data_IF_744237646310
#
_entry.id   IF_744237646310
#
_cell.length_a   1.000
_cell.length_b   1.000
_cell.length_c   1.000
_cell.angle_alpha   90.00
_cell.angle_beta   90.00
_cell.angle_gamma   90.00
#
_symmetry.space_group_name_H-M   'P 1'
#
loop_
_entity.id
_entity.type
_entity.pdbx_description
1 polymer ?
#
# COMPACT_ATOMS: atom_id res chain seq x y z
N UNK A 1 -7.60 -3.25 -27.34
CA UNK A 1 -6.67 -3.37 -25.96
C UNK A 1 -7.36 -3.15 -24.76
N UNK A 2 -7.28 -4.18 -23.91
CA UNK A 2 -7.48 -3.46 -22.15
C UNK A 2 -6.91 -2.12 -21.69
N UNK A 3 -7.77 -1.10 -21.12
CA UNK A 3 -7.34 0.46 -20.90
C UNK A 3 -6.96 0.08 -19.67
N UNK A 4 -7.86 -0.29 -18.54
CA UNK A 4 -6.96 -0.87 -17.06
C UNK A 4 -6.42 -2.29 -17.04
N UNK A 5 -5.41 -2.79 -17.03
CA UNK A 5 -4.30 -3.57 -16.94
C UNK A 5 -4.16 -4.12 -15.81
N UNK A 6 -4.00 -3.82 -14.92
CA UNK A 6 -4.06 -4.00 -13.27
C UNK A 6 -5.09 -2.81 -12.08
N UNK A 7 -5.19 -3.84 -11.14
CA UNK A 7 -6.17 -3.48 -9.61
C UNK A 7 -4.69 -3.61 -8.73
N UNK A 8 -5.03 -2.37 -8.29
CA UNK A 8 -3.72 -2.12 -7.20
C UNK A 8 -4.24 -2.13 -5.80
N UNK A 9 -4.24 -2.80 -4.81
CA UNK A 9 -5.26 -2.30 -3.72
C UNK A 9 -4.38 -2.51 -2.21
N UNK A 10 -5.31 -1.96 -1.38
CA UNK A 10 -4.19 -2.13 0.17
C UNK A 10 -5.09 -3.43 0.53
N UNK A 11 -4.03 -3.90 1.63
CA UNK A 11 -5.12 -4.95 2.43
C UNK A 11 -6.04 -4.19 3.82
N UNK A 12 -5.45 -4.13 5.09
CA UNK A 12 -6.10 -3.54 6.19
C UNK A 12 -7.17 -2.25 5.36
N UNK A 13 -8.82 -2.80 5.84
CA UNK A 13 -9.47 -1.53 5.53
C UNK A 13 -9.95 -1.84 4.24
N UNK A 14 -9.90 -2.52 3.51
CA UNK A 14 -9.87 -2.53 1.79
C UNK A 14 -9.99 -4.22 1.02
N UNK A 15 -9.42 -4.84 1.35
CA UNK A 15 -9.64 -6.32 0.85
C UNK A 15 -9.88 -7.10 2.21
N UNK A 16 -9.90 -6.48 3.17
CA UNK A 16 -9.72 -7.15 4.64
C UNK A 16 -10.25 -6.10 5.24
N UNK A 17 -10.65 -6.76 6.69
CA UNK A 17 -11.55 -5.54 7.99
C UNK A 17 -10.06 -5.41 8.42
N UNK A 18 -9.94 -4.48 9.33
CA UNK A 18 -8.40 -4.15 10.11
C UNK A 18 -8.09 -5.14 10.94
N UNK A 19 -7.26 -5.75 10.69
CA UNK A 19 -5.91 -6.81 11.47
C UNK A 19 -6.72 -7.96 10.83
N UNK A 20 -8.23 -7.98 10.13
CA UNK A 20 -8.40 -8.96 9.79
C UNK A 20 -8.52 -9.98 8.68
N UNK A 21 -8.57 -10.96 8.08
CA UNK A 21 -8.21 -11.79 7.02
C UNK A 21 -9.70 -11.67 5.81
N UNK A 22 -8.83 -11.77 4.64
CA UNK A 22 -9.96 -11.77 3.53
C UNK A 22 -10.83 -13.08 3.38
N UNK A 23 -11.79 -12.39 3.25
CA UNK A 23 -13.06 -13.37 2.78
C UNK A 23 -13.14 -14.07 1.74
N UNK A 24 -13.41 -15.03 2.08
CA UNK A 24 -13.99 -16.26 0.49
C UNK A 24 -14.12 -15.39 -0.54
N UNK A 25 -15.55 -14.22 -0.50
CA UNK A 25 -16.18 -13.61 -1.58
C UNK A 25 -14.91 -12.75 -2.24
N UNK A 26 -14.21 -12.32 -1.52
CA UNK A 26 -13.25 -11.39 -1.71
C UNK A 26 -11.96 -11.73 -2.46
N UNK A 27 -11.87 -12.71 -2.26
CA UNK A 27 -10.64 -13.80 -3.01
C UNK A 27 -10.74 -14.24 -4.03
N UNK A 28 -12.63 -14.79 -4.20
CA UNK A 28 -13.15 -14.94 -5.52
C UNK A 28 -13.39 -14.10 -6.42
N UNK A 29 -13.73 -13.06 -5.93
CA UNK A 29 -13.80 -11.42 -6.83
C UNK A 29 -12.24 -10.89 -7.39
N UNK A 30 -10.99 -11.33 -6.29
CA UNK A 30 -9.72 -10.89 -7.14
C UNK A 30 -9.43 -12.40 -7.96
N UNK A 31 -9.39 -13.45 -7.55
CA UNK A 31 -9.26 -14.39 -9.14
C UNK A 31 -10.27 -14.12 -9.99
N UNK A 32 -11.42 -13.56 -10.05
CA UNK A 32 -11.75 -13.01 -11.28
C UNK A 32 -11.00 -11.73 -11.60
N UNK A 33 -10.50 -10.77 -11.08
CA UNK A 33 -9.55 -10.24 -11.82
C UNK A 33 -8.47 -10.79 -12.67
N UNK A 34 -7.76 -11.84 -12.02
CA UNK A 34 -6.74 -12.23 -12.35
C UNK A 34 -6.67 -13.40 -13.71
N UNK A 35 -8.21 -13.93 -13.74
CA UNK A 35 -8.77 -14.70 -14.78
C UNK A 35 -8.60 -13.71 -15.73
N UNK A 36 -9.18 -12.61 -15.38
CA UNK A 36 -9.41 -11.96 -16.68
C UNK A 36 -8.56 -11.38 -17.37
N UNK A 37 -6.91 -11.46 -16.89
CA UNK A 37 -5.52 -11.39 -17.43
C UNK A 37 -5.45 -10.03 -16.87
N UNK A 38 -5.77 -9.61 -16.34
CA UNK A 38 -5.29 -8.06 -15.28
C UNK A 38 -4.44 -8.66 -14.08
N UNK A 39 -3.30 -7.91 -13.96
CA UNK A 39 -2.15 -8.13 -13.01
C UNK A 39 -2.86 -7.45 -11.84
N UNK A 40 -2.94 -8.30 -10.77
CA UNK A 40 -3.45 -8.02 -9.27
C UNK A 40 -1.93 -7.89 -8.33
N UNK A 41 -1.56 -6.49 -7.52
CA UNK A 41 -0.61 -5.66 -6.91
C UNK A 41 -1.39 -5.36 -5.69
N UNK A 42 -0.55 -5.86 -4.36
CA UNK A 42 -1.02 -5.60 -3.09
C UNK A 42 -0.29 -4.12 -2.95
N UNK A 43 -0.55 -3.33 -2.22
CA UNK A 43 -0.09 -2.56 -1.49
C UNK A 43 -0.04 -1.97 0.20
N UNK A 44 0.44 -2.40 0.78
CA UNK A 44 0.29 -2.61 1.99
C UNK A 44 1.60 -1.70 2.87
N UNK A 45 1.11 -1.53 4.48
CA UNK A 45 2.30 -1.61 5.40
C UNK A 45 2.65 -2.99 6.19
N UNK A 46 1.70 -4.05 6.05
CA UNK A 46 2.61 -5.20 6.31
C UNK A 46 3.54 -5.96 6.40
N UNK A 47 4.05 -6.59 6.59
CA UNK A 47 5.50 -7.32 6.62
C UNK A 47 5.01 -8.61 5.61
N UNK A 48 6.06 -8.99 5.14
CA UNK A 48 5.90 -10.14 4.04
C UNK A 48 5.53 -11.64 5.39
N UNK A 49 6.17 -11.61 5.88
CA UNK A 49 6.07 -12.68 7.17
C UNK A 49 4.43 -12.66 8.24
N UNK A 50 3.95 -11.58 8.39
CA UNK A 50 2.78 -11.47 8.67
C UNK A 50 2.05 -11.82 7.92
N UNK A 51 1.46 -10.96 6.01
CA UNK A 51 1.11 -11.52 5.06
C UNK A 51 0.77 -12.88 4.89
N UNK A 52 1.79 -13.56 4.83
CA UNK A 52 1.45 -15.13 4.53
C UNK A 52 1.29 -15.89 5.42
N UNK A 53 1.14 -15.61 7.20
CA UNK A 53 0.19 -16.04 8.16
C UNK A 53 -1.07 -15.29 7.42
N UNK A 54 -1.77 -14.68 7.38
CA UNK A 54 -2.72 -14.04 7.45
C UNK A 54 -3.77 -13.93 6.47
N UNK A 55 -3.13 -14.57 4.91
CA UNK A 55 -3.56 -14.57 3.86
C UNK A 55 -2.86 -15.80 3.17
N UNK A 56 -3.11 -16.92 3.13
CA UNK A 56 -2.54 -18.41 2.14
C UNK A 56 -2.33 -17.97 0.62
N UNK A 57 -3.12 -17.07 0.02
CA UNK A 57 -3.56 -17.30 -1.30
C UNK A 57 -2.25 -16.09 -2.01
N UNK A 58 -1.50 -15.76 -1.19
CA UNK A 58 -0.61 -14.73 -2.16
C UNK A 58 -0.14 -14.85 -3.12
N UNK A 59 -0.18 -15.92 -3.93
CA UNK A 59 0.10 -16.13 -5.43
C UNK A 59 -0.80 -15.88 -6.41
N UNK A 60 -2.09 -15.26 -5.95
CA UNK A 60 -2.79 -14.38 -6.71
C UNK A 60 -2.70 -12.81 -7.34
N UNK A 61 -1.76 -12.47 -6.40
CA UNK A 61 -0.97 -11.39 -6.85
C UNK A 61 0.41 -11.65 -7.53
N UNK A 62 0.49 -10.33 -8.50
CA UNK A 62 1.90 -10.60 -9.77
C UNK A 62 3.02 -9.79 -9.09
N UNK A 63 2.96 -8.74 -7.57
CA UNK A 63 3.39 -8.48 -6.78
C UNK A 63 2.87 -8.18 -6.04
N UNK A 64 3.48 -7.71 -4.96
CA UNK A 64 3.47 -7.13 -3.35
C UNK A 64 4.18 -5.99 -2.98
N UNK A 65 3.68 -5.36 -2.70
CA UNK A 65 4.61 -3.86 -2.12
C UNK A 65 4.45 -4.17 -0.88
N UNK A 66 5.00 -4.04 -0.17
CA UNK A 66 5.41 -4.62 1.53
C UNK A 66 6.06 -3.58 2.45
N UNK A 67 5.81 -3.26 3.45
CA UNK A 67 6.49 -2.46 4.16
C UNK A 67 6.08 -1.19 4.18
N UNK A 68 5.26 -0.71 3.69
CA UNK A 68 4.75 1.07 3.29
C UNK A 68 5.68 0.82 1.90
N UNK A 69 6.13 0.37 1.39
CA UNK A 69 7.11 0.62 0.13
C UNK A 69 8.15 0.22 0.01
N UNK A 70 8.62 -0.28 1.14
CA UNK A 70 10.30 -0.64 1.71
C UNK A 70 10.80 -1.83 0.97
N UNK A 71 9.57 -2.68 -0.09
CA UNK A 71 10.15 -4.32 -0.08
C UNK A 71 9.17 -4.45 -1.20
N UNK A 72 10.12 -5.19 -2.27
CA UNK A 72 8.45 -6.19 -3.47
C UNK A 72 8.99 -7.37 -2.81
N UNK A 73 7.59 -7.86 -3.08
CA UNK A 73 7.55 -9.55 -2.71
C UNK A 73 7.08 -9.88 -4.60
N UNK A 74 7.72 -11.45 -4.69
CA UNK A 74 7.41 -11.94 -5.98
C UNK A 74 6.40 -13.22 -5.20
N UNK A 75 5.53 -12.89 -4.78
CA UNK A 75 4.36 -14.66 -4.16
C UNK A 75 4.26 -15.54 -4.81
N UNK A 76 4.44 -15.83 -6.71
CA UNK A 76 5.29 -17.32 -7.00
C UNK A 76 6.09 -17.52 -7.38
N UNK A 77 7.57 -16.80 -7.63
CA UNK A 77 8.90 -17.09 -7.41
C UNK A 77 9.23 -16.95 -5.36
N UNK A 78 8.48 -16.39 -4.82
CA UNK A 78 8.98 -16.33 -3.34
C UNK A 78 10.37 -15.21 -3.44
N UNK A 79 10.39 -14.64 -4.26
CA UNK A 79 11.53 -13.63 -4.75
C UNK A 79 11.41 -12.26 -3.63
N UNK A 80 11.95 -11.62 -2.75
CA UNK A 80 12.25 -10.03 -2.33
C UNK A 80 13.56 -9.98 -3.03
N UNK A 81 12.97 -8.23 -2.65
CA UNK A 81 13.49 -6.76 -3.27
C UNK A 81 13.28 -5.95 -2.74
N UNK A 82 14.73 -5.61 -2.00
CA UNK A 82 14.62 -4.22 -0.92
C UNK A 82 14.66 -3.13 -1.76
N UNK A 83 14.13 -2.49 -1.72
CA UNK A 83 13.80 -1.09 -2.16
C UNK A 83 14.30 -0.03 -1.29
N UNK A 84 14.61 -0.17 0.26
CA UNK A 84 15.18 1.14 1.36
C UNK A 84 16.31 -0.15 1.93
N UNK A 85 17.51 0.33 2.39
CA UNK A 85 18.18 -0.13 3.28
C UNK A 85 17.61 -0.97 4.49
N UNK A 86 18.06 -1.91 5.04
CA UNK A 86 17.44 -2.39 6.42
C UNK A 86 17.48 -1.32 7.55
N UNK A 87 16.95 -1.56 9.23
CA UNK A 87 16.91 -0.78 9.98
C UNK A 87 18.25 -0.77 10.30
N UNK A 88 18.73 0.41 11.02
CA UNK A 88 20.17 0.69 11.18
C UNK A 88 20.88 -0.17 12.50
N UNK A 89 21.98 -0.66 12.45
CA UNK A 89 22.44 -1.41 13.61
C UNK A 89 22.13 -0.76 14.27
N UNK A 90 21.84 -1.41 15.83
CA UNK A 90 21.97 -0.95 16.94
C UNK A 90 20.53 -0.08 17.44
N UNK A 91 19.77 -0.06 16.51
CA UNK A 91 18.40 1.50 16.69
C UNK A 91 17.25 0.30 16.99
N UNK A 92 17.59 -1.03 17.11
CA UNK A 92 16.55 -2.06 17.69
C UNK A 92 17.08 -2.37 19.35
N UNK A 93 18.12 -2.44 19.53
CA UNK A 93 18.69 -2.76 20.47
C UNK A 93 18.82 -1.40 21.52
N UNK A 94 18.66 -0.01 20.89
CA UNK A 94 18.63 0.90 21.90
C UNK A 94 16.86 1.14 22.21
N UNK A 95 16.13 1.07 21.41
CA UNK A 95 14.41 0.62 21.74
C UNK A 95 14.05 -0.22 22.90
N UNK A 96 14.72 -1.66 22.77
CA UNK A 96 14.68 -2.72 24.26
C UNK A 96 15.36 -2.02 24.77
N UNK A 97 16.48 -1.37 25.08
CA UNK A 97 17.19 -0.83 26.41
C UNK A 97 16.01 0.08 27.07
N UNK A 98 15.37 1.00 26.34
CA UNK A 98 14.01 1.74 26.94
C UNK A 98 13.17 1.35 26.97
N UNK A 99 12.87 0.08 26.88
CA UNK A 99 11.51 -0.73 27.24
C UNK A 99 10.77 -0.63 26.35
N UNK A 100 10.94 -0.41 25.44
CA UNK A 100 9.95 -0.72 23.94
C UNK A 100 10.07 -1.80 24.25
N UNK A 101 8.17 -2.49 24.41
CA UNK A 101 7.91 -3.82 23.65
C UNK A 101 6.44 -3.66 23.80
N UNK A 102 5.77 -3.94 22.56
CA UNK A 102 6.19 -5.51 21.00
C UNK A 102 7.06 -4.83 20.33
N UNK A 103 8.11 -4.88 20.01
CA UNK A 103 8.98 -4.47 18.71
C UNK A 103 8.90 -5.71 17.58
N UNK A 104 8.58 -5.24 16.20
CA UNK A 104 8.15 -6.00 15.58
C UNK A 104 9.49 -5.37 13.93
N UNK A 105 10.28 -6.20 13.60
CA UNK A 105 11.06 -5.84 12.70
C UNK A 105 10.95 -6.83 12.11
N UNK A 106 10.53 -5.71 10.17
CA UNK A 106 11.05 -6.15 9.28
C UNK A 106 11.74 -6.47 8.17
N UNK A 107 12.41 -5.96 7.23
CA UNK A 107 13.14 -6.16 6.39
C UNK A 107 13.72 -5.03 6.19
N UNK A 108 12.78 -3.74 6.03
CA UNK A 108 13.59 -2.56 6.32
C UNK A 108 12.66 -1.37 7.44
N UNK A 109 11.13 -1.98 7.72
CA UNK A 109 10.60 -1.31 8.86
C UNK A 109 10.63 -1.70 9.94
N UNK A 110 10.78 -0.94 10.74
CA UNK A 110 11.09 -1.28 12.44
C UNK A 110 9.08 -1.05 12.82
N UNK A 111 8.07 -1.53 13.28
CA UNK A 111 7.31 -1.32 13.83
C UNK A 111 7.05 -1.42 15.25
N UNK A 112 6.11 -0.67 16.50
CA UNK A 112 5.70 -1.44 17.38
C UNK A 112 4.45 -0.18 17.82
N UNK A 113 4.05 0.23 19.02
CA UNK A 113 2.66 0.44 19.36
C UNK A 113 2.73 1.78 20.40
N UNK A 114 1.47 2.75 20.19
CA UNK A 114 1.27 3.88 21.17
C UNK A 114 1.26 3.07 22.63
N UNK A 115 1.85 3.95 23.29
CA UNK A 115 2.73 5.26 23.65
C UNK A 115 3.98 5.56 23.05
N UNK A 116 5.04 4.18 22.56
CA UNK A 116 6.14 4.38 22.51
C UNK A 116 6.79 4.95 21.45
N UNK A 117 5.60 6.05 20.57
CA UNK A 117 6.13 6.81 19.79
C UNK A 117 6.88 8.03 20.54
N UNK A 118 7.04 8.34 21.63
CA UNK A 118 8.00 9.69 22.12
C UNK A 118 9.46 8.63 21.98
N UNK A 119 9.68 7.92 22.70
CA UNK A 119 10.61 6.74 22.94
C UNK A 119 11.54 6.64 21.60
N UNK A 120 10.48 6.44 20.50
CA UNK A 120 11.00 6.01 19.29
C UNK A 120 11.79 7.45 18.50
N UNK A 121 11.07 8.38 18.88
CA UNK A 121 11.98 9.72 17.88
C UNK A 121 12.67 9.83 18.84
N UNK A 122 12.71 9.97 20.16
CA UNK A 122 14.12 10.02 21.35
C UNK A 122 15.14 9.32 20.68
N UNK A 123 14.99 7.85 20.42
CA UNK A 123 16.06 7.01 20.05
C UNK A 123 16.66 7.72 18.76
N UNK A 124 15.68 7.61 17.54
CA UNK A 124 15.83 8.06 16.38
C UNK A 124 16.99 9.32 16.53
N UNK A 125 16.85 10.75 17.33
CA UNK A 125 17.37 11.77 17.67
C UNK A 125 18.75 11.48 18.25
N UNK A 126 19.20 10.67 19.15
CA UNK A 126 20.64 10.03 20.25
C UNK A 126 21.03 9.42 19.32
N UNK A 127 20.63 9.02 18.33
CA UNK A 127 21.68 7.66 17.64
C UNK A 127 21.43 8.38 15.99
N UNK A 128 21.12 10.17 15.73
CA UNK A 128 21.40 10.89 15.09
C UNK A 128 21.16 10.24 13.31
N UNK A 129 19.74 9.55 13.45
CA UNK A 129 19.27 8.52 12.45
C UNK A 129 18.34 9.39 11.75
N UNK A 130 18.23 9.29 10.34
CA UNK A 130 17.48 9.78 9.65
C UNK A 130 15.82 9.04 8.64
N UNK A 131 15.57 8.43 10.05
CA UNK A 131 14.43 7.28 10.13
C UNK A 131 13.07 8.49 10.11
N UNK A 132 11.85 8.34 9.17
CA UNK A 132 10.69 8.38 9.43
C UNK A 132 9.80 7.65 10.58
N UNK A 133 9.11 8.40 11.07
CA UNK A 133 8.06 7.72 12.11
C UNK A 133 6.74 7.90 11.27
N UNK A 134 5.67 7.06 11.13
CA UNK A 134 4.24 7.16 10.42
C UNK A 134 3.76 6.38 11.62
N UNK A 135 2.65 7.15 12.10
CA UNK A 135 1.31 6.63 12.50
C UNK A 135 0.24 6.02 12.18
N UNK A 136 -0.55 4.43 12.00
CA UNK A 136 -1.38 4.60 11.63
C UNK A 136 -2.42 3.51 12.65
N UNK A 137 -3.26 4.08 12.76
CA UNK A 137 -4.33 3.53 13.89
C UNK A 137 -4.04 3.20 15.12
N UNK A 138 -2.95 3.22 16.18
CA UNK A 138 -2.25 2.99 17.30
C UNK A 138 -0.99 2.61 16.92
N UNK A 139 -0.79 1.92 15.68
CA UNK A 139 0.68 1.50 15.20
C UNK A 139 1.44 2.56 14.70
N UNK A 140 3.18 2.68 15.19
CA UNK A 140 4.28 3.23 15.31
C UNK A 140 4.85 2.30 14.27
N UNK A 141 5.40 3.26 13.05
CA UNK A 141 6.08 2.37 12.08
C UNK A 141 7.36 3.31 12.24
N UNK A 142 8.39 2.79 11.63
CA UNK A 142 9.79 3.42 11.18
C UNK A 142 10.07 3.02 9.96
N UNK A 143 10.77 3.68 9.36
CA UNK A 143 10.68 3.82 7.89
C UNK A 143 12.55 4.41 7.42
N UNK A 144 13.09 4.19 6.81
CA UNK A 144 14.05 4.81 5.80
C UNK A 144 13.40 6.06 5.07
N UNK A 145 13.81 7.75 4.93
CA UNK A 145 13.28 8.66 4.30
C UNK A 145 13.35 8.18 2.91
N UNK A 146 11.94 8.28 1.86
CA UNK A 146 12.10 8.00 0.55
C UNK A 146 11.29 7.21 0.50
N UNK A 147 11.05 6.75 1.67
CA UNK A 147 9.79 5.31 1.28
C UNK A 147 8.63 5.23 1.62
N UNK A 148 7.70 5.33 0.52
CA UNK A 148 5.88 5.29 0.94
C UNK A 148 5.24 4.42 -0.30
N UNK A 149 3.71 4.23 -0.15
CA UNK A 149 3.05 3.14 -0.93
C UNK A 149 3.15 3.89 -2.25
N UNK A 150 3.38 4.96 -2.34
CA UNK A 150 3.11 5.04 -3.46
C UNK A 150 5.05 5.34 -4.55
N UNK A 151 5.78 5.42 -3.51
CA UNK A 151 6.89 4.64 -4.33
C UNK A 151 7.19 3.41 -4.08
N UNK A 152 7.05 2.72 -3.41
CA UNK A 152 6.92 1.10 -4.00
C UNK A 152 5.82 0.97 -5.35
N UNK A 153 4.98 1.32 -5.28
CA UNK A 153 3.49 0.91 -6.03
C UNK A 153 4.32 1.34 -7.49
N UNK A 154 5.14 1.95 -7.83
CA UNK A 154 5.68 2.75 -8.81
C UNK A 154 6.83 1.90 -9.25
N UNK A 155 7.66 1.46 -8.21
CA UNK A 155 8.93 0.24 -8.76
C UNK A 155 8.22 -1.54 -8.77
N UNK A 156 6.91 -1.29 -8.80
CA UNK A 156 6.01 -2.38 -8.70
C UNK A 156 5.45 -2.52 -10.26
N UNK A 157 5.19 -0.92 -10.84
CA UNK A 157 4.64 -0.64 -12.15
C UNK A 157 5.69 -1.17 -12.75
N UNK A 158 7.16 -0.31 -13.03
CA UNK A 158 8.41 -0.95 -13.62
C UNK A 158 8.84 -2.50 -13.75
N UNK A 159 8.30 -3.05 -12.77
CA UNK A 159 8.49 -4.54 -12.84
C UNK A 159 7.44 -5.48 -13.61
N UNK A 160 6.26 -4.73 -13.53
CA UNK A 160 5.01 -5.16 -14.07
C UNK A 160 4.98 -5.06 -15.86
N UNK A 161 5.83 -3.57 -16.11
CA UNK A 161 5.51 -3.14 -17.64
C UNK A 161 4.23 -2.65 -17.48
N UNK A 162 3.98 -1.92 -16.33
CA UNK A 162 3.02 -0.97 -16.86
C UNK A 162 2.76 0.21 -16.19
N UNK A 163 2.01 1.47 -16.58
CA UNK A 163 2.42 2.46 -16.99
C UNK A 163 0.84 2.93 -15.96
N UNK A 164 0.98 4.08 -14.74
CA UNK A 164 0.27 4.18 -13.76
C UNK A 164 -1.09 4.32 -14.17
N UNK A 165 -1.52 5.41 -15.53
CA UNK A 165 -2.80 5.32 -16.37
C UNK A 165 -3.35 3.75 -16.56
N UNK A 166 -2.98 3.26 -16.57
CA UNK A 166 -3.39 1.62 -16.57
C UNK A 166 -4.01 0.58 -15.43
N UNK A 167 -3.75 1.46 -14.26
CA UNK A 167 -4.20 0.89 -12.83
C UNK A 167 -5.05 1.17 -12.26
N UNK A 168 -6.25 0.77 -11.77
CA UNK A 168 -7.31 1.01 -10.99
C UNK A 168 -6.71 0.44 -9.72
N UNK A 169 -6.34 1.88 -8.90
CA UNK A 169 -5.98 1.68 -7.01
C UNK A 169 -7.45 1.70 -6.06
N UNK A 170 -7.23 0.64 -5.17
CA UNK A 170 -8.44 0.66 -4.26
C UNK A 170 -7.65 1.11 -2.93
N UNK A 171 -8.03 1.85 -2.03
CA UNK A 171 -7.85 2.37 -0.74
C UNK A 171 -8.94 2.52 0.12
N UNK A 172 -8.76 2.94 1.52
CA UNK A 172 -9.64 3.23 2.58
C UNK A 172 -9.19 4.74 3.49
N UNK A 173 -7.70 4.85 3.59
CA UNK A 173 -7.17 5.50 4.28
C UNK A 173 -5.68 7.03 3.93
N UNK A 174 -5.56 7.59 4.90
CA UNK A 174 -4.85 9.01 4.10
C UNK A 174 -3.55 8.28 3.75
N UNK A 175 -2.55 7.32 3.91
CA UNK A 175 -1.95 6.56 3.77
C UNK A 175 -2.16 6.00 2.57
N UNK A 176 -3.37 5.55 2.17
CA UNK A 176 -2.91 5.27 0.90
C UNK A 176 -3.50 6.91 -0.09
N UNK A 177 -3.84 7.72 -0.12
CA UNK A 177 -3.88 8.95 -0.94
C UNK A 177 -2.96 9.13 -2.01
N UNK A 178 -2.08 8.99 -1.64
CA UNK A 178 -0.77 9.41 -2.76
C UNK A 178 -0.79 8.20 -4.08
N UNK A 179 -0.70 7.10 -3.85
CA UNK A 179 -0.91 5.68 -4.61
C UNK A 179 -2.09 6.04 -5.29
N UNK A 180 -3.16 6.19 -4.99
CA UNK A 180 -4.60 6.19 -5.34
C UNK A 180 -4.92 7.29 -6.24
N UNK A 181 -3.98 8.85 -5.85
CA UNK A 181 -3.51 9.33 -6.73
C UNK A 181 -3.43 9.36 -8.19
N UNK A 182 -1.54 8.36 -7.98
CA UNK A 182 -0.62 8.14 -9.38
C UNK A 182 -1.91 7.30 -9.98
N UNK A 183 -2.73 6.27 -9.49
CA UNK A 183 -3.71 5.63 -10.36
C UNK A 183 -4.36 6.15 -11.67
N UNK A 184 -4.45 5.40 -12.32
CA UNK A 184 -5.59 6.15 -13.54
C UNK A 184 -6.81 6.42 -13.04
N UNK A 185 -7.39 5.24 -12.48
CA UNK A 185 -8.98 5.16 -11.49
C UNK A 185 -8.67 4.84 -10.48
N UNK A 186 -8.97 5.57 -9.47
CA UNK A 186 -8.80 5.51 -8.10
C UNK A 186 -10.39 5.44 -7.34
N UNK A 187 -10.38 4.56 -6.13
CA UNK A 187 -11.76 3.43 -5.99
C UNK A 187 -11.47 3.98 -4.06
N UNK A 188 -12.37 4.42 -3.59
CA UNK A 188 -12.46 3.95 -2.14
C UNK A 188 -13.42 3.14 -1.43
N UNK A 189 -13.41 2.45 -0.31
CA UNK A 189 -14.16 1.81 -0.06
C UNK A 189 -15.53 2.33 0.83
N UNK A 190 -16.40 1.79 0.92
CA UNK A 190 -17.50 2.54 1.68
C UNK A 190 -16.94 3.11 3.22
N UNK A 191 -16.12 2.14 3.73
CA UNK A 191 -15.58 2.82 5.30
C UNK A 191 -14.69 3.75 4.97
N UNK A 192 -13.73 3.76 4.14
CA UNK A 192 -12.98 4.87 3.91
C UNK A 192 -13.45 6.13 4.58
N UNK A 193 -12.01 6.86 4.94
CA UNK A 193 -12.10 8.25 5.71
C UNK A 193 -12.99 8.94 4.60
N UNK A 194 -13.23 10.17 5.06
CA UNK A 194 -14.26 10.98 3.91
C UNK A 194 -13.37 12.02 3.48
N UNK A 195 -12.16 12.42 3.74
CA UNK A 195 -11.50 12.96 3.26
C UNK A 195 -10.44 12.10 1.79
N UNK A 196 -10.53 11.04 1.82
CA UNK A 196 -10.09 9.92 0.85
C UNK A 196 -11.58 9.95 -0.48
N UNK A 197 -12.69 9.41 0.15
CA UNK A 197 -13.58 9.79 -0.20
C UNK A 197 -14.17 10.94 -1.37
N UNK A 198 -13.90 12.09 -1.14
CA UNK A 198 -13.63 13.38 -1.69
C UNK A 198 -12.52 13.25 -2.76
N UNK A 199 -11.35 12.37 -3.04
CA UNK A 199 -10.62 12.50 -3.93
C UNK A 199 -10.44 11.44 -4.92
N UNK A 200 -11.66 10.56 -4.59
CA UNK A 200 -11.71 9.31 -5.53
C UNK A 200 -12.51 9.62 -6.61
N UNK A 201 -12.09 8.99 -7.79
CA UNK A 201 -13.02 8.52 -9.03
C UNK A 201 -14.44 7.65 -8.82
N UNK A 202 -14.50 6.59 -7.65
CA UNK A 202 -15.28 6.43 -7.36
C UNK A 202 -15.28 5.82 -5.80
N UNK A 203 -16.40 6.27 -4.92
CA UNK A 203 -17.09 5.26 -3.66
C UNK A 203 -17.69 4.52 -3.65
N UNK A 204 -17.52 2.86 -3.62
CA UNK A 204 -18.41 1.43 -3.55
C UNK A 204 -19.51 1.86 -2.32
N UNK A 205 -20.48 1.03 -2.72
CA UNK A 205 -21.55 1.02 -1.93
C UNK A 205 -21.31 0.06 -0.21
N UNK A 206 -20.49 -0.74 -0.29
CA UNK A 206 -19.90 -1.90 0.32
C UNK A 206 -18.75 -1.26 0.79
N UNK A 207 -18.45 -1.37 2.43
CA UNK A 207 -17.58 -1.43 2.78
C UNK A 207 -15.85 -2.77 2.74
N UNK A 208 -15.35 -2.78 3.24
CA UNK A 208 -14.23 -3.83 2.86
C UNK A 208 -14.11 -4.46 1.58
N UNK A 209 -13.87 -5.88 1.98
CA UNK A 209 -13.87 -6.72 0.62
C UNK A 209 -15.24 -6.59 -0.28
N UNK A 210 -16.14 -6.22 0.41
CA UNK A 210 -17.35 -6.19 -0.39
C UNK A 210 -17.43 -5.10 -1.34
N UNK A 211 -16.42 -3.94 -1.18
CA UNK A 211 -16.27 -2.91 -2.30
C UNK A 211 -15.53 -3.65 -2.90
N UNK A 212 -14.77 -4.52 -3.25
CA UNK A 212 -14.23 -4.92 -3.97
C UNK A 212 -14.94 -6.05 -5.24
N UNK A 213 -15.79 -6.57 -4.38
CA UNK A 213 -16.63 -7.32 -4.92
C UNK A 213 -17.53 -6.82 -5.82
N UNK A 214 -18.03 -5.51 -5.59
CA UNK A 214 -19.03 -4.14 -6.21
C UNK A 214 -17.94 -3.84 -7.52
N UNK A 215 -16.66 -3.72 -7.43
CA UNK A 215 -15.89 -3.16 -8.28
C UNK A 215 -15.61 -3.79 -8.90
N UNK A 216 -15.26 -5.56 -9.30
CA UNK A 216 -15.07 -6.20 -10.14
C UNK A 216 -15.84 -6.66 -11.32
N UNK A 217 -17.24 -6.53 -10.52
CA UNK A 217 -18.45 -7.04 -11.29
C UNK A 217 -18.35 -5.38 -12.27
N UNK A 218 -18.70 -4.31 -12.38
CA UNK A 218 -18.68 -2.95 -13.02
C UNK A 218 -16.72 -2.83 -13.51
N UNK A 219 -15.75 -3.51 -13.68
CA UNK A 219 -14.27 -3.39 -13.83
C UNK A 219 -13.90 -3.00 -15.33
N UNK A 220 -15.27 -3.43 -16.22
CA UNK A 220 -15.29 -3.41 -17.62
C UNK A 220 -16.00 -2.14 -18.42
N UNK A 221 -16.70 -1.64 -17.27
CA UNK A 221 -17.18 -0.49 -17.46
C UNK A 221 -16.58 0.68 -17.18
N UNK A 222 -15.67 0.75 -16.49
CA UNK A 222 -15.29 1.75 -15.80
C UNK A 222 -14.72 2.85 -17.17
N UNK A 223 -15.27 4.28 -16.76
CA UNK A 223 -15.08 4.81 -18.42
C UNK A 223 -13.00 5.12 -18.24
N UNK A 224 -13.00 6.36 -19.14
CA UNK A 224 -11.66 7.11 -19.15
C UNK A 224 -11.74 8.04 -18.42
N UNK A 225 -10.40 8.13 -17.60
CA UNK A 225 -10.48 9.46 -16.62
C UNK A 225 -9.92 10.64 -18.02
N UNK A 226 -10.46 11.62 -18.85
CA UNK A 226 -9.74 12.83 -18.93
C UNK A 226 -8.32 12.95 -18.97
N UNK A 227 -7.33 12.91 -19.58
CA UNK A 227 -6.07 13.48 -19.38
C UNK A 227 -5.94 14.83 -18.75
N UNK A 228 -5.72 15.20 -17.39
CA UNK A 228 -5.31 15.85 -17.07
C UNK A 228 -4.16 17.09 -17.76
N UNK A 229 -4.60 18.30 -18.30
CA UNK A 229 -3.92 18.99 -19.19
C UNK A 229 -2.99 19.99 -17.95
N UNK A 230 -1.90 19.46 -17.65
CA UNK A 230 -0.49 20.17 -16.92
C UNK A 230 -0.71 21.44 -17.72
N UNK A 231 -1.46 22.20 -17.04
CA UNK A 231 -0.93 24.23 -17.80
C UNK A 231 0.23 23.99 -17.05
N UNK A 232 1.70 23.63 -17.66
CA UNK A 232 3.03 24.14 -17.46
C UNK A 232 2.87 24.61 -18.25
N UNK A 233 2.33 26.08 -18.78
CA UNK A 233 2.78 27.16 -19.66
C UNK A 233 3.98 28.03 -18.89
N UNK A 234 5.03 27.65 -19.69
CA UNK A 234 5.97 28.60 -19.50
C UNK A 234 5.50 30.34 -19.03
N UNK A 235 5.89 30.38 -18.27
CA UNK A 235 5.98 32.22 -18.07
C UNK A 235 7.55 32.56 -17.93
N UNK A 236 7.87 32.43 -19.29
CA UNK A 236 9.23 33.59 -19.16
C UNK A 236 9.16 34.97 -20.48
N UNK A 237 9.73 35.67 -19.93
CA UNK A 237 9.64 37.05 -20.69
C UNK A 237 8.37 38.22 -20.03
N UNK A 238 8.48 39.05 -19.56
CA UNK A 238 9.54 40.46 -20.43
C UNK A 238 9.87 40.64 -18.68
#
# INVERSE_FOLDING_TARGET
>A
MRRYRALACDYDGTIAPEGGRVDPGTLQALKKVQRSGRKLLLVTGRRISELVSIFPALAIFDCIVAENGAVLYNPKAGEQTMLAPPPPAGFVDALRARGVDPIWVGSAIVATVVPHDSIVHSVIRDLKLELRVFMNKGGVMVLPPGVSKVSGLNAALKRCDLQPDQVIGVGDAENDEAFLSACGYSVAVANALQAIKQRVDLVTKRPHGGGIVELVDRIVDIPAKPATISTHEHEYSE
#
